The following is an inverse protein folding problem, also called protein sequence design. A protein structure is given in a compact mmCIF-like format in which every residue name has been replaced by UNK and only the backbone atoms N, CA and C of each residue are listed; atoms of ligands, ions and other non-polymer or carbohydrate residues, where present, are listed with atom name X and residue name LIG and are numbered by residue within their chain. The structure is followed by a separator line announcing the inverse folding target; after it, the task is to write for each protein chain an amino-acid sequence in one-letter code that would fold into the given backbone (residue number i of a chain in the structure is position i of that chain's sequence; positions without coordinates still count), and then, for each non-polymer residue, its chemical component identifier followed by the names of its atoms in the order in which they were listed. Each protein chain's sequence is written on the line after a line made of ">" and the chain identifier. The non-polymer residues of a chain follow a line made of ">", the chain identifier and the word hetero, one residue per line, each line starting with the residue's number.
data_IF_433089082574
#
_entry.id   IF_433089082574
#
_cell.length_a   1.000
_cell.length_b   1.000
_cell.length_c   1.000
_cell.angle_alpha   90.00
_cell.angle_beta   90.00
_cell.angle_gamma   90.00
#
_symmetry.space_group_name_H-M   'P 1'
#
loop_
_entity.id
_entity.type
_entity.pdbx_description
1 polymer ?
#
# COMPACT_ATOMS: atom_id res chain seq x y z
N UNK A 1 34.83 -42.35 26.29
CA UNK A 1 33.43 -42.81 26.35
C UNK A 1 32.29 -41.71 26.45
N UNK A 2 31.72 -42.00 25.21
CA UNK A 2 29.95 -41.70 25.02
C UNK A 2 29.96 -40.34 25.19
N UNK A 3 29.79 -38.99 24.04
CA UNK A 3 29.44 -39.18 23.03
C UNK A 3 27.79 -39.19 22.85
N UNK A 4 27.35 -37.85 23.20
CA UNK A 4 26.11 -37.45 22.87
C UNK A 4 26.09 -36.34 22.02
N UNK A 5 25.79 -36.87 20.54
CA UNK A 5 25.15 -35.77 19.28
C UNK A 5 24.06 -35.09 19.47
N UNK A 6 23.75 -33.88 20.13
CA UNK A 6 22.04 -33.83 20.52
C UNK A 6 21.34 -33.47 19.18
N UNK A 7 21.17 -33.98 18.29
CA UNK A 7 20.22 -33.75 16.98
C UNK A 7 19.68 -32.41 16.87
N UNK A 8 19.52 -31.37 16.96
CA UNK A 8 19.19 -30.14 17.22
C UNK A 8 17.75 -29.83 15.82
N UNK A 9 17.14 -30.84 15.38
CA UNK A 9 15.95 -30.61 14.56
C UNK A 9 14.80 -30.55 15.59
N UNK A 10 14.81 -29.27 16.07
CA UNK A 10 13.63 -29.00 16.70
C UNK A 10 12.06 -28.05 15.47
N UNK A 11 11.18 -28.41 15.72
CA UNK A 11 10.30 -28.02 14.55
C UNK A 11 10.45 -26.20 14.66
N UNK A 12 10.64 -25.91 13.32
CA UNK A 12 10.79 -24.45 13.39
C UNK A 12 9.17 -23.29 13.43
N UNK A 13 9.60 -23.20 15.22
CA UNK A 13 8.50 -22.22 15.86
C UNK A 13 8.50 -21.17 15.05
N UNK A 14 6.54 -21.37 14.14
CA UNK A 14 6.35 -19.93 13.41
C UNK A 14 6.97 -18.32 14.67
N UNK A 15 7.36 -17.69 14.08
CA UNK A 15 7.58 -16.34 14.38
C UNK A 15 6.67 -16.13 15.25
N UNK A 16 6.97 -15.92 16.93
CA UNK A 16 5.32 -15.50 17.60
C UNK A 16 4.43 -13.99 16.50
N UNK A 17 5.19 -13.46 16.39
CA UNK A 17 4.67 -12.20 15.72
C UNK A 17 3.60 -12.00 14.66
N UNK A 18 3.64 -13.97 13.97
CA UNK A 18 2.72 -14.19 12.93
C UNK A 18 1.45 -14.57 13.41
N UNK A 19 1.45 -14.91 15.27
CA UNK A 19 0.06 -14.91 15.54
C UNK A 19 0.12 -13.49 16.93
N UNK A 20 0.38 -12.57 16.60
CA UNK A 20 0.12 -11.38 16.45
C UNK A 20 -2.01 -10.90 16.05
N UNK A 21 -2.40 -11.06 16.86
CA UNK A 21 -3.90 -10.04 16.74
C UNK A 21 -4.11 -9.69 15.67
N UNK A 22 -3.02 -8.40 15.23
CA UNK A 22 -2.88 -7.53 14.38
C UNK A 22 -2.30 -7.71 13.36
N UNK A 23 -1.82 -8.75 13.21
CA UNK A 23 -1.46 -9.79 12.09
C UNK A 23 -2.56 -10.38 11.45
N UNK A 24 -2.65 -11.22 12.34
CA UNK A 24 -3.87 -11.98 11.64
C UNK A 24 -5.56 -11.04 11.07
N UNK A 25 -5.69 -9.79 12.22
CA UNK A 25 -6.90 -9.74 11.38
C UNK A 25 -6.38 -8.49 10.28
N UNK A 26 -5.39 -7.70 10.45
CA UNK A 26 -4.68 -7.01 9.62
C UNK A 26 -5.13 -7.80 7.49
N UNK A 27 -3.93 -9.32 8.00
CA UNK A 27 -4.00 -10.05 7.25
C UNK A 27 -5.39 -10.39 6.79
N UNK A 28 -6.78 -10.64 7.17
CA UNK A 28 -8.30 -11.11 6.48
C UNK A 28 -8.29 -10.02 6.48
N UNK A 29 -8.32 -8.52 6.34
CA UNK A 29 -8.94 -7.86 6.02
C UNK A 29 -8.93 -7.53 4.44
N UNK A 30 -6.95 -7.80 4.16
CA UNK A 30 -6.49 -7.16 3.29
C UNK A 30 -6.73 -8.68 2.07
N UNK A 31 -6.88 -9.75 2.89
CA UNK A 31 -7.20 -11.42 2.13
C UNK A 31 -8.94 -11.21 1.23
N UNK A 32 -9.53 -10.89 2.78
CA UNK A 32 -10.77 -10.39 1.75
C UNK A 32 -11.02 -8.99 0.94
N UNK A 33 -10.28 -8.23 0.63
CA UNK A 33 -10.23 -6.85 0.40
C UNK A 33 -9.82 -7.48 -1.50
N UNK A 34 -8.34 -8.44 -1.35
CA UNK A 34 -7.94 -9.02 -2.49
C UNK A 34 -8.96 -9.81 -3.30
N UNK A 35 -9.70 -11.02 -2.58
CA UNK A 35 -10.31 -11.76 -2.66
C UNK A 35 -11.59 -11.27 -3.91
N UNK A 36 -12.18 -9.71 -2.53
CA UNK A 36 -13.49 -9.18 -3.27
C UNK A 36 -13.12 -8.21 -4.73
N UNK A 37 -11.47 -8.36 -4.72
CA UNK A 37 -11.53 -7.65 -5.83
C UNK A 37 -11.27 -8.58 -7.06
N UNK A 38 -10.64 -9.55 -6.81
CA UNK A 38 -10.54 -10.59 -8.06
C UNK A 38 -11.69 -10.78 -8.41
N UNK A 39 -12.81 -12.20 -7.39
CA UNK A 39 -13.39 -12.27 -7.37
C UNK A 39 -14.77 -11.48 -7.47
N UNK A 40 -15.13 -9.74 -7.94
CA UNK A 40 -16.09 -9.45 -8.21
C UNK A 40 -16.59 -9.51 -9.24
N UNK A 41 -16.19 -9.97 -10.25
CA UNK A 41 -16.81 -10.66 -11.52
C UNK A 41 -18.02 -11.60 -10.88
N UNK A 42 -17.99 -12.29 -10.30
CA UNK A 42 -18.78 -13.43 -9.50
C UNK A 42 -19.70 -13.22 -8.34
N UNK A 43 -19.00 -12.40 -7.56
CA UNK A 43 -19.64 -12.33 -6.24
C UNK A 43 -20.81 -10.74 -6.27
N UNK A 44 -20.60 -10.01 -7.57
CA UNK A 44 -21.38 -8.78 -7.52
C UNK A 44 -22.73 -9.05 -8.29
N UNK A 45 -23.98 -9.34 -7.40
CA UNK A 45 -25.58 -9.58 -7.97
C UNK A 45 -25.60 -8.93 -9.41
N UNK A 46 -24.74 -8.02 -9.80
CA UNK A 46 -25.66 -7.20 -11.03
C UNK A 46 -23.49 -6.60 -11.69
N UNK A 47 -24.14 -6.10 -13.10
CA UNK A 47 -22.88 -5.72 -13.65
C UNK A 47 -22.79 -4.16 -13.28
N UNK A 48 -21.85 -2.99 -12.31
CA UNK A 48 -21.69 -2.22 -12.05
C UNK A 48 -22.32 -1.26 -12.50
N UNK A 49 -22.40 -1.27 -13.97
CA UNK A 49 -22.57 -0.32 -14.94
C UNK A 49 -24.69 -0.35 -15.42
N UNK A 50 -25.03 -1.47 -15.27
CA UNK A 50 -26.44 -2.22 -14.73
C UNK A 50 -27.20 -0.96 -14.40
N UNK A 51 -28.54 -0.38 -14.66
CA UNK A 51 -29.48 0.58 -14.44
C UNK A 51 -30.81 -0.25 -14.50
N UNK A 52 -31.34 0.13 -13.50
CA UNK A 52 -32.57 -0.50 -13.33
C UNK A 52 -33.82 0.80 -13.05
N UNK A 53 -34.50 0.97 -14.01
CA UNK A 53 -35.69 2.30 -13.90
C UNK A 53 -36.35 1.59 -13.40
N UNK A 54 -36.28 3.20 -12.07
CA UNK A 54 -37.68 3.27 -11.20
C UNK A 54 -36.79 2.82 -10.06
N UNK A 55 -35.52 2.44 -9.89
CA UNK A 55 -35.55 1.86 -8.78
C UNK A 55 -34.27 3.33 -7.99
N UNK A 56 -34.18 4.53 -8.44
CA UNK A 56 -33.52 5.50 -7.97
C UNK A 56 -33.75 5.57 -6.56
N UNK A 57 -32.40 5.89 -5.82
CA UNK A 57 -32.23 5.99 -4.03
C UNK A 57 -33.16 4.67 -3.21
N UNK A 58 -33.00 3.61 -4.20
CA UNK A 58 -33.74 2.89 -3.70
C UNK A 58 -32.89 2.45 -1.99
N UNK A 59 -33.64 2.11 -1.03
CA UNK A 59 -32.96 1.63 0.44
C UNK A 59 -32.64 0.05 -0.08
N UNK A 60 -31.59 -0.36 0.93
CA UNK A 60 -31.31 -1.63 1.11
C UNK A 60 -32.62 -2.23 1.53
N UNK A 61 -32.77 -3.35 0.29
CA UNK A 61 -33.73 -4.50 0.49
C UNK A 61 -33.13 -6.06 0.07
N UNK A 62 -33.77 -6.69 0.33
CA UNK A 62 -33.54 -8.36 0.04
C UNK A 62 -33.14 -8.13 -2.03
N UNK A 63 -33.56 -7.64 -2.67
CA UNK A 63 -32.89 -7.34 -3.83
C UNK A 63 -31.58 -6.47 -4.29
N UNK A 64 -31.43 -5.05 -3.54
CA UNK A 64 -30.43 -4.75 -3.80
C UNK A 64 -30.07 -4.33 -2.19
N UNK A 65 -28.76 -5.13 -1.71
CA UNK A 65 -28.72 -5.64 -0.10
C UNK A 65 -27.88 -4.40 0.70
N UNK A 66 -27.31 -3.09 -0.41
CA UNK A 66 -26.69 -1.97 0.14
C UNK A 66 -27.35 -1.11 -0.88
N UNK A 67 -28.69 -1.62 -1.21
CA UNK A 67 -29.21 -0.47 -1.99
C UNK A 67 -29.07 0.22 -3.73
N UNK A 68 -29.62 1.30 -4.14
CA UNK A 68 -29.21 1.58 -5.38
C UNK A 68 -28.81 3.12 -5.04
N UNK A 69 -28.33 3.22 -6.29
CA UNK A 69 -27.44 4.57 -6.33
C UNK A 69 -28.48 5.62 -7.10
N UNK A 70 -28.23 6.82 -7.61
CA UNK A 70 -29.13 8.13 -7.77
C UNK A 70 -29.92 7.68 -9.66
N UNK A 71 -28.82 6.81 -10.06
CA UNK A 71 -29.18 6.12 -11.13
C UNK A 71 -30.00 4.98 -11.28
N UNK A 72 -30.01 4.05 -10.41
CA UNK A 72 -30.84 3.01 -9.71
C UNK A 72 -29.87 1.90 -10.43
N UNK A 73 -28.26 1.87 -9.85
CA UNK A 73 -27.17 0.89 -9.89
C UNK A 73 -27.28 0.70 -8.43
N UNK A 74 -27.15 -0.66 -8.53
CA UNK A 74 -26.54 -1.66 -7.52
C UNK A 74 -25.44 -1.17 -6.83
N UNK A 75 -25.63 -0.80 -5.07
CA UNK A 75 -24.35 -0.28 -4.38
C UNK A 75 -23.75 -1.29 -4.28
N UNK A 76 -23.91 -2.66 -3.89
CA UNK A 76 -23.20 -3.35 -3.39
C UNK A 76 -22.14 -4.24 -4.60
N UNK A 77 -22.48 -4.14 -5.82
CA UNK A 77 -21.41 -4.24 -7.27
C UNK A 77 -20.48 -3.21 -7.19
N UNK A 78 -20.86 -2.11 -7.49
CA UNK A 78 -20.45 -0.79 -7.25
C UNK A 78 -19.17 -1.26 -6.42
N UNK A 79 -19.37 -0.90 -5.30
CA UNK A 79 -18.52 -1.50 -4.13
C UNK A 79 -17.67 -2.57 -4.51
N UNK A 80 -17.66 -4.16 -5.14
CA UNK A 80 -17.25 -4.82 -5.04
C UNK A 80 -16.05 -4.46 -5.92
N UNK A 81 -16.69 -3.96 -7.22
CA UNK A 81 -15.86 -3.26 -8.58
C UNK A 81 -15.09 -2.01 -8.12
N UNK A 82 -15.27 -1.16 -6.95
CA UNK A 82 -14.88 -0.15 -6.87
C UNK A 82 -13.70 -0.63 -5.99
N UNK A 83 -13.24 -1.92 -5.18
CA UNK A 83 -12.19 -2.53 -4.52
C UNK A 83 -11.64 -3.12 -5.37
N UNK A 84 -11.26 -3.13 -6.90
CA UNK A 84 -10.76 -3.76 -8.09
C UNK A 84 -10.21 -2.66 -8.58
N UNK A 85 -10.76 -1.52 -8.55
CA UNK A 85 -10.54 -0.29 -9.32
C UNK A 85 -9.60 0.30 -8.37
N UNK A 86 -9.94 0.64 -6.99
CA UNK A 86 -9.14 1.69 -5.96
C UNK A 86 -7.69 0.50 -5.57
N UNK A 87 -7.79 -0.53 -5.41
CA UNK A 87 -6.57 -1.63 -5.14
C UNK A 87 -5.51 -1.36 -6.28
N UNK A 88 -6.50 -1.57 -7.56
CA UNK A 88 -5.79 -1.59 -9.07
C UNK A 88 -5.13 -0.33 -9.51
N UNK A 89 -5.43 1.04 -8.79
CA UNK A 89 -4.59 1.93 -8.86
C UNK A 89 -3.98 1.91 -7.58
N UNK A 90 -3.54 1.72 -6.37
CA UNK A 90 -2.65 2.03 -5.09
C UNK A 90 -1.25 0.67 -5.06
N UNK A 91 -1.70 -0.44 -5.19
CA UNK A 91 -0.93 -1.62 -5.36
C UNK A 91 -0.02 -1.15 -6.54
N UNK A 92 0.10 -1.00 -8.11
CA UNK A 92 0.99 -0.78 -9.11
C UNK A 92 1.44 0.59 -8.71
N UNK A 93 0.71 1.92 -7.90
CA UNK A 93 1.58 2.83 -7.62
C UNK A 93 2.60 2.99 -6.80
N UNK A 94 2.73 1.77 -5.63
CA UNK A 94 3.55 1.83 -4.63
C UNK A 94 4.22 0.75 -5.09
N UNK A 95 4.21 -0.54 -5.87
CA UNK A 95 5.00 -1.31 -6.46
C UNK A 95 5.71 -0.79 -7.29
N UNK A 96 5.67 0.41 -8.22
CA UNK A 96 6.47 1.38 -8.89
C UNK A 96 7.52 2.00 -8.21
N UNK A 97 6.74 2.93 -7.01
CA UNK A 97 7.63 4.02 -6.25
C UNK A 97 8.55 2.96 -5.52
N UNK A 98 8.09 1.94 -4.75
CA UNK A 98 9.66 1.32 -4.27
C UNK A 98 10.28 0.37 -5.26
N UNK A 99 10.13 -0.10 -6.19
CA UNK A 99 11.42 -0.42 -7.13
C UNK A 99 11.92 0.76 -7.43
N UNK A 100 11.27 1.56 -8.50
CA UNK A 100 12.23 2.90 -8.81
C UNK A 100 12.92 3.61 -7.36
N UNK A 101 12.22 3.94 -6.45
CA UNK A 101 12.81 4.74 -5.00
C UNK A 101 13.72 3.83 -4.21
N UNK A 102 13.60 2.71 -4.04
CA UNK A 102 14.71 1.51 -4.17
C UNK A 102 15.66 1.30 -4.50
N UNK A 103 15.54 1.25 -6.05
CA UNK A 103 16.82 1.29 -6.80
C UNK A 103 17.47 2.62 -6.85
N UNK A 104 16.80 3.73 -7.32
CA UNK A 104 17.67 5.32 -6.82
C UNK A 104 18.65 5.25 -5.55
N UNK A 105 17.42 4.85 -4.56
CA UNK A 105 17.97 5.74 -2.85
C UNK A 105 19.22 4.71 -2.72
N UNK A 106 19.36 3.15 -2.80
CA UNK A 106 20.65 2.53 -3.40
C UNK A 106 21.50 2.36 -4.05
N UNK A 107 21.60 2.99 -5.14
CA UNK A 107 22.51 3.82 -5.93
C UNK A 107 22.99 4.94 -5.24
N UNK A 108 22.51 5.92 -5.18
CA UNK A 108 22.67 6.88 -4.57
C UNK A 108 23.31 7.13 -3.19
N UNK A 109 22.87 5.58 -2.21
CA UNK A 109 23.71 5.54 -0.75
C UNK A 109 25.21 4.71 -1.36
N UNK A 110 25.15 4.31 -2.24
CA UNK A 110 26.35 3.29 -2.15
C UNK A 110 27.35 4.18 -2.97
N UNK A 111 27.01 4.81 -4.40
CA UNK A 111 27.90 5.39 -4.71
C UNK A 111 28.80 7.23 -4.17
N UNK A 112 27.10 8.00 -3.56
CA UNK A 112 27.36 9.18 -2.61
C UNK A 112 27.72 10.30 -4.08
N UNK A 113 27.94 11.50 -3.79
CA UNK A 113 28.76 12.27 -4.51
C UNK A 113 27.76 13.14 -4.98
N UNK A 114 28.43 14.14 -6.09
CA UNK A 114 27.31 15.16 -6.65
C UNK A 114 25.73 14.41 -6.91
N UNK A 115 25.58 13.36 -7.44
CA UNK A 115 23.97 12.41 -7.69
C UNK A 115 23.21 12.76 -6.59
N UNK A 116 23.73 12.07 -5.83
CA UNK A 116 23.04 12.03 -4.15
C UNK A 116 22.88 13.23 -3.69
N UNK A 117 23.56 14.32 -3.50
CA UNK A 117 23.40 15.83 -3.05
C UNK A 117 21.96 16.08 -4.06
N UNK A 118 22.39 16.38 -5.04
CA UNK A 118 21.35 16.56 -6.33
C UNK A 118 20.04 15.97 -6.04
N UNK A 119 19.68 14.42 -5.81
CA UNK A 119 18.73 13.91 -5.69
C UNK A 119 17.96 14.13 -4.37
N UNK A 120 18.69 14.57 -3.31
CA UNK A 120 18.27 14.66 -2.15
C UNK A 120 17.70 16.34 -2.19
N UNK A 121 18.48 16.86 -2.99
CA UNK A 121 17.95 18.77 -2.87
C UNK A 121 16.46 18.70 -3.72
N UNK A 122 16.12 17.73 -5.01
CA UNK A 122 14.96 17.48 -5.96
C UNK A 122 13.91 17.10 -4.54
N UNK A 123 14.17 15.80 -3.85
CA UNK A 123 13.37 15.20 -2.74
C UNK A 123 12.94 16.83 -1.59
N UNK A 124 13.85 17.44 -1.53
CA UNK A 124 13.26 18.21 -0.37
C UNK A 124 12.56 18.84 -0.94
N UNK A 125 13.04 19.52 -2.24
CA UNK A 125 11.72 20.35 -2.93
C UNK A 125 10.37 19.76 -2.57
N UNK A 126 10.25 18.43 -3.32
CA UNK A 126 9.21 17.71 -3.35
C UNK A 126 8.55 17.42 -1.81
N UNK A 127 9.26 17.46 -0.74
CA UNK A 127 8.58 17.51 0.36
C UNK A 127 8.13 18.78 0.70
N UNK A 128 8.50 19.84 0.54
CA UNK A 128 8.14 21.35 0.85
C UNK A 128 6.29 21.33 0.14
N UNK A 129 6.06 20.69 -0.66
CA UNK A 129 4.82 20.68 -1.04
C UNK A 129 3.53 19.95 -0.52
N UNK A 130 2.49 20.51 -0.40
CA UNK A 130 1.98 19.40 0.70
C UNK A 130 1.68 18.24 -0.40
N UNK A 131 1.99 17.00 -0.34
CA UNK A 131 1.42 15.77 -1.56
C UNK A 131 -0.18 16.11 -2.27
N UNK A 132 -1.11 16.46 -1.71
CA UNK A 132 -2.43 16.43 -2.13
C UNK A 132 -2.44 17.58 -3.03
N UNK A 133 -1.68 18.34 -2.85
CA UNK A 133 -2.21 19.88 -3.83
C UNK A 133 -0.94 19.64 -5.38
N UNK A 134 0.35 19.04 -5.29
CA UNK A 134 0.88 18.52 -5.90
C UNK A 134 0.51 16.87 -6.90
N UNK A 135 -0.17 16.32 -6.22
CA UNK A 135 -1.40 15.18 -6.57
C UNK A 135 -2.16 15.86 -7.79
N UNK A 136 -2.87 17.16 -7.34
CA UNK A 136 -4.05 17.48 -8.49
C UNK A 136 -2.90 18.30 -9.31
N UNK A 137 -2.32 18.99 -8.87
CA UNK A 137 -1.77 19.73 -10.37
C UNK A 137 -1.28 19.00 -11.18
N UNK A 138 -0.05 17.48 -10.63
CA UNK A 138 0.04 16.84 -11.53
C UNK A 138 -0.98 15.74 -12.64
N UNK A 139 -1.59 15.76 -12.12
CA UNK A 139 -3.32 14.86 -12.67
C UNK A 139 -3.69 15.89 -13.40
N UNK A 140 -3.70 17.25 -13.36
CA UNK A 140 -4.64 18.52 -13.99
C UNK A 140 -3.38 18.38 -15.16
N UNK A 141 -2.67 18.28 -15.15
CA UNK A 141 -1.92 18.92 -15.98
C UNK A 141 -1.45 17.68 -17.37
N UNK A 142 -1.31 16.87 -16.39
CA UNK A 142 -1.45 14.95 -17.56
C UNK A 142 -3.06 14.48 -17.79
N UNK A 143 -3.90 14.90 -17.14
CA UNK A 143 -5.54 14.76 -17.98
C UNK A 143 -5.57 13.61 -16.80
N UNK A 144 -7.44 13.62 -16.63
CA UNK A 144 -7.68 12.56 -15.52
C UNK A 144 -7.89 11.33 -16.43
N UNK A 145 -6.49 10.19 -16.44
CA UNK A 145 -6.98 8.70 -16.32
C UNK A 145 -6.54 8.08 -14.98
N UNK A 146 -7.10 6.73 -15.22
CA UNK A 146 -6.06 5.49 -14.42
C UNK A 146 -4.75 5.44 -14.51
N UNK A 147 -4.28 5.43 -15.54
CA UNK A 147 -2.60 5.43 -15.63
C UNK A 147 -1.97 6.70 -15.13
N UNK A 148 -2.32 8.39 -15.45
CA UNK A 148 -1.88 9.45 -15.13
C UNK A 148 -2.11 9.28 -13.42
N UNK A 149 -3.49 9.25 -13.09
CA UNK A 149 -3.56 9.33 -11.31
C UNK A 149 -2.27 7.43 -11.00
N UNK A 150 -2.15 6.50 -11.44
CA UNK A 150 -0.80 5.55 -11.17
C UNK A 150 0.52 6.48 -10.81
N UNK A 151 1.06 6.88 -12.13
CA UNK A 151 2.07 7.85 -12.47
C UNK A 151 2.63 8.62 -10.96
N UNK A 152 1.29 9.26 -11.31
CA UNK A 152 1.25 10.50 -10.17
C UNK A 152 1.70 10.37 -9.06
N UNK A 153 1.03 9.36 -7.96
CA UNK A 153 0.62 9.02 -6.67
C UNK A 153 2.71 8.23 -6.71
N UNK A 154 2.56 7.47 -7.77
CA UNK A 154 4.29 6.67 -7.90
C UNK A 154 4.84 8.12 -7.87
N UNK A 155 5.55 8.79 -8.51
CA UNK A 155 6.03 9.66 -8.46
C UNK A 155 6.22 10.70 -6.94
N UNK A 156 5.05 11.11 -6.30
CA UNK A 156 4.75 11.66 -4.79
C UNK A 156 5.15 10.74 -3.69
N UNK A 157 5.51 9.02 -4.39
CA UNK A 157 5.61 8.44 -3.04
C UNK A 157 6.97 7.89 -3.18
N UNK A 158 7.98 7.42 -4.19
CA UNK A 158 8.90 7.61 -4.62
C UNK A 158 9.87 7.92 -3.48
N UNK A 159 9.80 9.50 -3.79
CA UNK A 159 11.35 10.03 -2.31
C UNK A 159 11.13 9.45 -1.16
N UNK A 160 9.94 8.91 -0.92
CA UNK A 160 10.05 8.04 0.43
C UNK A 160 10.96 6.89 0.58
N UNK A 161 10.55 6.45 -0.35
CA UNK A 161 11.49 5.04 -0.86
C UNK A 161 13.02 5.36 -1.20
N UNK A 162 13.25 5.96 -1.97
CA UNK A 162 14.63 6.78 -2.10
C UNK A 162 15.21 7.25 -1.06
N UNK A 163 14.90 7.91 0.09
CA UNK A 163 15.28 8.26 1.50
C UNK A 163 15.50 7.12 2.49
N UNK A 164 14.78 6.66 2.32
CA UNK A 164 14.70 5.10 2.83
C UNK A 164 15.96 4.43 2.96
N UNK A 165 15.89 3.66 1.52
CA UNK A 165 17.13 2.83 0.73
C UNK A 165 18.13 3.55 1.10
N UNK A 166 18.48 4.97 0.78
CA UNK A 166 19.39 5.70 0.74
C UNK A 166 20.47 5.23 2.33
N UNK A 167 19.35 6.12 3.37
CA UNK A 167 19.58 5.77 4.63
C UNK A 167 20.00 4.41 5.19
N UNK A 168 19.19 3.28 4.30
CA UNK A 168 19.93 2.08 4.96
C UNK A 168 21.05 1.29 4.63
N UNK A 169 21.20 2.32 3.47
CA UNK A 169 22.17 1.83 2.05
C UNK A 169 23.46 2.17 3.09
N UNK A 170 23.69 2.92 3.50
CA UNK A 170 24.64 4.09 4.09
C UNK A 170 25.52 3.83 5.30
N UNK A 171 24.10 3.19 6.09
CA UNK A 171 24.32 2.38 7.66
C UNK A 171 24.72 1.18 7.05
N UNK A 172 24.73 0.32 6.14
CA UNK A 172 24.82 -1.12 5.74
C UNK A 172 26.58 -1.04 4.99
N UNK A 173 26.85 -0.21 4.14
CA UNK A 173 27.96 0.51 3.90
C UNK A 173 29.35 -0.10 4.76
N UNK A 174 29.35 0.32 5.39
CA UNK A 174 30.60 -0.04 6.67
C UNK A 174 30.56 -1.09 7.27
N UNK A 175 29.76 -1.76 7.34
CA UNK A 175 29.35 -3.06 8.01
C UNK A 175 30.81 -4.44 7.31
N UNK A 176 31.05 -5.21 8.43
CA UNK A 176 32.46 -6.41 8.03
C UNK A 176 32.06 -7.09 6.92
N UNK A 177 30.62 -7.42 6.87
CA UNK A 177 30.17 -8.27 6.04
C UNK A 177 30.02 -7.78 4.64
N UNK A 178 29.91 -6.20 4.71
CA UNK A 178 30.22 -5.55 3.59
C UNK A 178 31.56 -5.50 2.89
N UNK A 179 32.44 -5.35 3.88
CA UNK A 179 33.73 -5.17 3.50
C UNK A 179 34.44 -6.34 3.16
N UNK A 180 34.41 -7.16 3.73
CA UNK A 180 34.85 -8.53 3.77
C UNK A 180 34.41 -9.00 2.42
N UNK A 181 33.46 -8.59 1.58
CA UNK A 181 32.64 -8.85 0.64
C UNK A 181 33.86 -8.12 -0.43
N UNK A 182 33.72 -6.89 -0.30
CA UNK A 182 34.95 -6.05 -0.98
C UNK A 182 36.21 -6.65 -0.98
N UNK A 183 36.65 -6.74 0.29
CA UNK A 183 37.91 -7.46 -0.38
C UNK A 183 38.61 -9.18 -0.89
N UNK A 184 37.44 -9.43 -0.74
CA UNK A 184 37.25 -10.79 -1.38
C UNK A 184 37.28 -10.68 -3.47
N UNK A 185 37.01 -9.25 -4.06
CA UNK A 185 36.56 -8.78 -5.01
C UNK A 185 35.41 -8.96 -5.57
N UNK A 186 34.08 -8.89 -4.08
CA UNK A 186 33.11 -8.92 -5.24
C UNK A 186 32.73 -7.66 -5.94
N UNK A 187 31.67 -7.74 -7.20
CA UNK A 187 31.28 -6.96 -7.67
C UNK A 187 30.44 -5.89 -7.23
N UNK A 188 29.96 -4.61 -7.47
CA UNK A 188 29.24 -3.62 -7.04
C UNK A 188 27.95 -4.58 -6.64
N UNK A 189 27.35 -4.77 -8.49
CA UNK A 189 26.28 -5.40 -8.39
C UNK A 189 25.98 -6.55 -7.59
N UNK A 190 26.59 -7.40 -7.19
CA UNK A 190 26.79 -8.65 -6.10
C UNK A 190 26.66 -7.72 -4.91
N UNK A 191 27.36 -6.73 -4.49
CA UNK A 191 27.47 -6.04 -2.64
C UNK A 191 25.76 -6.11 -2.89
N UNK A 192 25.55 -5.14 -3.41
CA UNK A 192 23.89 -4.56 -3.79
C UNK A 192 22.97 -5.53 -4.06
N UNK A 193 22.88 -6.39 -4.63
CA UNK A 193 22.04 -7.45 -4.93
C UNK A 193 22.15 -8.49 -4.04
N UNK A 194 23.26 -9.09 -3.22
CA UNK A 194 23.02 -10.16 -2.35
C UNK A 194 23.41 -9.62 -0.62
N UNK A 195 23.52 -8.53 -0.71
CA UNK A 195 24.16 -8.12 0.61
C UNK A 195 23.82 -7.18 1.35
N UNK A 196 22.62 -6.17 0.34
CA UNK A 196 22.28 -4.64 0.48
C UNK A 196 20.79 -4.48 0.53
N UNK A 197 20.50 -5.29 -1.05
CA UNK A 197 18.85 -5.49 -0.81
C UNK A 197 18.11 -6.90 0.19
N UNK A 198 19.28 -7.65 0.01
CA UNK A 198 18.11 -8.43 1.03
C UNK A 198 17.93 -8.06 2.72
N UNK A 199 19.10 -7.16 2.64
CA UNK A 199 18.96 -6.53 4.57
C UNK A 199 17.82 -5.50 4.54
N UNK A 200 17.41 -4.39 3.50
CA UNK A 200 16.63 -3.85 3.50
C UNK A 200 15.35 -3.95 3.06
N UNK A 201 15.35 -4.99 3.12
CA UNK A 201 13.81 -5.72 1.95
C UNK A 201 12.83 -5.45 3.17
N UNK A 202 13.25 -5.92 4.41
CA UNK A 202 11.90 -5.93 5.34
C UNK A 202 12.19 -4.59 5.87
N UNK A 203 12.63 -3.77 5.91
CA UNK A 203 12.16 -2.25 6.30
C UNK A 203 11.42 -1.50 5.23
N UNK A 204 11.40 -2.11 3.73
CA UNK A 204 10.58 -1.72 2.99
C UNK A 204 9.58 -2.08 2.79
N UNK A 205 9.39 -3.54 3.06
CA UNK A 205 8.04 -4.18 3.22
C UNK A 205 6.90 -3.77 4.45
N UNK A 206 7.60 -3.16 5.52
CA UNK A 206 6.87 -2.25 6.02
C UNK A 206 6.41 -1.38 5.59
N UNK A 207 7.83 -0.25 5.01
CA UNK A 207 7.08 0.95 4.62
C UNK A 207 6.00 0.82 3.84
N UNK A 208 6.22 -0.64 2.40
CA UNK A 208 5.26 -0.01 1.77
C UNK A 208 3.51 -0.52 2.01
N UNK A 209 3.69 -1.04 3.28
CA UNK A 209 2.29 -1.51 3.82
C UNK A 209 1.91 -0.71 4.28
N UNK A 210 2.31 0.50 4.86
CA UNK A 210 2.02 1.77 5.60
C UNK A 210 1.77 2.36 4.28
N UNK A 211 2.51 2.59 3.18
CA UNK A 211 2.34 3.70 1.73
C UNK A 211 0.67 3.30 1.29
N UNK A 212 0.47 2.02 1.59
CA UNK A 212 -0.90 1.10 0.62
C UNK A 212 -1.74 1.88 1.21
N UNK A 213 -1.94 1.79 2.71
CA UNK A 213 -3.15 2.90 3.10
C UNK A 213 -3.31 4.50 3.15
N UNK A 214 -2.25 5.15 3.16
CA UNK A 214 -1.94 6.55 2.39
C UNK A 214 -2.57 6.96 1.30
N UNK A 215 -1.98 5.60 0.31
CA UNK A 215 -2.08 5.70 -1.08
C UNK A 215 -3.52 5.54 -1.26
N UNK A 216 -4.35 4.60 -0.85
CA UNK A 216 -5.59 3.98 -1.05
C UNK A 216 -6.92 5.75 -0.37
N UNK A 217 -6.23 6.38 0.74
CA UNK A 217 -6.97 7.77 0.81
C UNK A 217 -6.83 8.76 -0.55
N UNK A 218 -5.27 8.88 -0.73
CA UNK A 218 -5.01 9.89 -1.82
C UNK A 218 -5.55 9.12 -3.35
N UNK A 219 -5.95 8.47 -3.46
CA UNK A 219 -6.68 7.78 -4.88
C UNK A 219 -8.16 8.17 -4.28
N UNK A 220 -8.56 7.79 -3.07
CA UNK A 220 -10.04 8.35 -2.91
C UNK A 220 -10.22 9.44 -2.59
N UNK A 221 -9.32 10.53 -2.28
CA UNK A 221 -9.30 11.50 -2.37
C UNK A 221 -9.54 12.70 -3.35
N UNK A 222 -8.48 12.18 -4.71
CA UNK A 222 -8.34 12.76 -5.92
C UNK A 222 -9.69 12.19 -7.19
N UNK A 223 -10.21 10.52 -6.98
CA UNK A 223 -11.29 10.11 -7.32
C UNK A 223 -12.54 10.80 -6.68
N UNK A 224 -12.71 11.61 -5.45
CA UNK A 224 -13.84 12.22 -4.84
C UNK A 224 -13.60 13.66 -5.32
N UNK A 225 -12.85 13.81 -5.78
CA UNK A 225 -12.50 15.69 -6.88
C UNK A 225 -12.72 15.27 -8.44
N UNK A 226 -12.87 14.16 -8.55
CA UNK A 226 -13.06 13.52 -10.35
C UNK A 226 -12.28 13.40 -11.46
N UNK A 227 -10.57 13.91 -10.40
CA UNK A 227 -9.44 13.68 -10.83
C UNK A 227 -8.71 12.64 -10.83
N UNK A 228 -9.67 11.17 -10.38
CA UNK A 228 -9.48 9.91 -10.46
C UNK A 228 -9.65 8.78 -12.12
N UNK A 229 -10.42 7.58 -11.77
CA UNK A 229 -10.56 6.76 -12.64
C UNK A 229 -12.39 7.66 -13.25
N UNK A 230 -12.31 7.48 -14.03
CA UNK A 230 -13.49 8.38 -15.31
C UNK A 230 -14.85 7.47 -15.39
N UNK A 231 -15.84 7.73 -15.14
CA UNK A 231 -16.89 6.60 -15.40
C UNK A 231 -16.93 5.99 -16.79
N UNK A 232 -17.23 5.03 -16.70
CA UNK A 232 -18.59 4.25 -16.00
C UNK A 232 -17.83 3.71 -14.66
N UNK A 233 -16.61 3.41 -14.56
CA UNK A 233 -16.05 2.71 -13.97
C UNK A 233 -16.45 2.83 -12.26
N UNK A 234 -16.44 1.97 -11.37
CA UNK A 234 -16.46 2.67 -10.06
C UNK A 234 -15.63 3.14 -9.34
N UNK A 235 -15.53 3.84 -8.77
CA UNK A 235 -14.28 3.93 -7.89
C UNK A 235 -14.68 4.10 -6.14
N UNK A 236 -14.38 3.76 -5.12
CA UNK A 236 -14.75 4.45 -3.97
C UNK A 236 -15.01 5.76 -3.63
N UNK A 237 -13.87 6.63 -4.11
CA UNK A 237 -13.81 8.10 -3.55
C UNK A 237 -14.56 8.55 -4.78
N UNK A 238 -15.06 7.94 -5.99
CA UNK A 238 -16.01 8.56 -7.34
C UNK A 238 -17.78 8.24 -6.50
N UNK A 239 -17.98 7.28 -6.07
CA UNK A 239 -19.10 6.51 -5.68
C UNK A 239 -19.65 7.95 -4.10
N UNK A 240 -18.39 8.09 -3.38
CA UNK A 240 -18.35 9.25 -1.93
C UNK A 240 -18.84 10.59 -2.50
N UNK A 241 -17.94 11.20 -3.82
CA UNK A 241 -18.17 12.33 -4.39
C UNK A 241 -19.94 12.43 -5.06
N UNK A 242 -20.03 11.24 -5.33
CA UNK A 242 -22.10 10.95 -5.94
C UNK A 242 -22.86 11.31 -4.76
N UNK A 243 -22.33 9.92 -4.28
CA UNK A 243 -23.62 10.19 -2.73
C UNK A 243 -23.48 10.85 -1.70
N UNK A 244 -22.52 12.10 -1.38
CA UNK A 244 -22.56 13.36 -0.72
C UNK A 244 -23.60 14.01 -0.84
N UNK A 245 -24.35 14.28 -2.17
CA UNK A 245 -25.58 15.26 -2.47
C UNK A 245 -26.61 14.39 -1.66
N UNK A 246 -26.41 13.39 -1.48
CA UNK A 246 -27.61 12.16 -0.93
C UNK A 246 -27.76 12.01 0.58
N UNK A 247 -26.76 12.45 1.10
CA UNK A 247 -26.05 11.99 2.73
C UNK A 247 -27.48 11.55 3.67
N UNK A 248 -28.56 12.89 3.47
CA UNK A 248 -29.23 13.05 4.25
C UNK A 248 -30.71 12.14 4.16
N UNK A 249 -30.57 12.15 2.85
CA UNK A 249 -31.62 10.92 2.34
C UNK A 249 -31.28 9.59 2.43
N UNK A 250 -30.03 9.31 1.91
CA UNK A 250 -29.57 7.97 1.21
C UNK A 250 -28.28 7.46 1.46
N UNK A 251 -28.13 7.85 3.08
CA UNK A 251 -26.78 7.68 3.50
C UNK A 251 -25.93 6.40 3.31
N UNK A 252 -26.43 5.24 2.96
CA UNK A 252 -25.61 4.07 2.37
C UNK A 252 -24.65 4.38 1.12
N UNK A 253 -25.45 5.43 0.32
CA UNK A 253 -24.71 5.91 -0.77
C UNK A 253 -23.05 6.38 -0.60
N UNK A 254 -22.91 6.88 0.67
CA UNK A 254 -21.24 7.00 1.62
C UNK A 254 -21.12 6.41 2.39
N UNK A 255 -21.71 5.65 3.44
CA UNK A 255 -21.29 4.58 4.34
C UNK A 255 -21.40 3.31 3.35
N UNK A 256 -21.53 2.92 2.68
CA UNK A 256 -20.88 1.87 1.62
C UNK A 256 -19.63 1.88 1.78
N UNK A 257 -19.11 2.67 0.33
CA UNK A 257 -17.63 3.23 0.06
C UNK A 257 -17.09 3.56 0.75
N UNK A 258 -17.19 4.44 2.21
CA UNK A 258 -16.93 4.73 3.52
C UNK A 258 -15.99 3.77 4.05
N UNK A 259 -17.04 2.57 4.41
CA UNK A 259 -16.56 1.48 5.00
C UNK A 259 -15.67 0.93 4.38
N UNK A 260 -15.76 0.59 3.30
CA UNK A 260 -14.39 -0.16 2.57
C UNK A 260 -13.05 0.33 2.41
N UNK A 261 -13.39 2.08 2.48
CA UNK A 261 -12.16 2.42 2.29
C UNK A 261 -11.32 2.54 3.74
N UNK A 262 -11.91 2.35 4.75
CA UNK A 262 -11.49 2.41 5.99
C UNK A 262 -11.56 1.00 6.67
N UNK A 263 -12.20 -0.06 6.07
CA UNK A 263 -11.78 -1.36 6.15
C UNK A 263 -9.79 -1.84 5.29
N UNK A 264 -9.93 -1.05 4.23
CA UNK A 264 -8.40 -1.03 3.57
C UNK A 264 -7.33 -0.44 4.26
N UNK A 265 -7.61 1.10 4.75
CA UNK A 265 -6.48 1.68 5.25
C UNK A 265 -5.95 0.97 6.45
N UNK A 266 -7.30 0.17 7.43
CA UNK A 266 -7.14 -0.57 8.81
C UNK A 266 -6.38 -2.05 8.52
N UNK A 267 -6.75 -2.42 7.34
CA UNK A 267 -6.03 -3.60 7.23
C UNK A 267 -4.76 -3.24 6.97
N UNK A 268 -4.00 -2.65 5.75
CA UNK A 268 -2.58 -2.57 5.55
C UNK A 268 -1.76 -1.63 6.70
N UNK A 269 -2.73 -0.87 7.52
CA UNK A 269 -2.29 -0.24 8.96
C UNK A 269 -1.79 -1.19 9.27
N UNK A 270 -2.52 -2.33 10.17
CA UNK A 270 -2.18 -3.48 10.95
C UNK A 270 -1.19 -4.61 10.53
N UNK A 271 -1.05 -4.66 8.99
CA UNK A 271 -0.67 -5.65 8.43
C UNK A 271 1.29 -4.74 8.49
N UNK A 272 1.11 -3.37 8.58
CA UNK A 272 2.61 -2.46 8.33
C UNK A 272 3.32 -2.68 10.29
N UNK A 273 2.10 -2.39 10.91
CA UNK A 273 2.91 -2.40 12.45
C UNK A 273 2.94 -3.80 12.92
N UNK A 274 2.12 -5.05 12.21
CA UNK A 274 3.20 -6.35 12.77
C UNK A 274 4.02 -6.51 12.07
N UNK A 275 3.88 -6.08 10.95
CA UNK A 275 5.59 -6.29 10.54
C UNK A 275 6.70 -5.54 10.75
N UNK A 276 6.17 -4.26 11.37
CA UNK A 276 7.38 -4.10 12.01
C UNK A 276 7.79 -4.15 13.61
N UNK A 277 6.85 -4.51 14.21
CA UNK A 277 6.67 -5.78 15.60
C UNK A 277 7.59 -7.05 15.18
N UNK A 278 7.83 -7.46 14.07
CA UNK A 278 8.41 -8.47 14.00
C UNK A 278 9.81 -8.30 13.62
N UNK A 279 10.38 -7.08 13.03
CA UNK A 279 11.44 -6.60 12.49
C UNK A 279 12.26 -6.14 13.96
N UNK A 280 11.74 -5.37 15.61
CA UNK A 280 12.05 -4.72 16.22
C UNK A 280 12.89 -6.04 17.31
N UNK A 281 14.31 -5.77 16.97
CA UNK A 281 14.89 -7.16 18.21
C UNK A 281 14.80 -6.61 19.94
N UNK A 282 14.19 -5.40 19.91
CA UNK A 282 14.18 -5.48 21.44
C UNK A 282 13.09 -6.37 21.94
N UNK A 283 11.97 -6.80 21.28
CA UNK A 283 11.40 -7.69 21.82
C UNK A 283 11.03 -9.12 22.00
N UNK A 284 12.25 -9.30 20.99
CA UNK A 284 13.16 -10.57 20.92
C UNK A 284 13.67 -10.94 21.79
N UNK A 285 14.51 -10.20 22.84
CA UNK A 285 15.41 -10.11 24.10
C UNK A 285 14.42 -9.64 25.44
N UNK A 286 13.55 -9.67 25.73
CA UNK A 286 12.80 -8.89 26.34
C UNK A 286 11.90 -10.26 27.82
N UNK A 287 12.38 -11.39 27.56
CA UNK A 287 12.02 -12.01 28.82
C UNK A 287 13.46 -12.83 29.50
N UNK A 288 14.00 -12.48 30.47
CA UNK A 288 15.27 -13.21 30.75
C UNK A 288 16.06 -12.46 31.88
N UNK A 289 15.06 -10.94 32.33
CA UNK A 289 15.61 -10.65 33.31
C UNK A 289 14.58 -10.61 34.66
N UNK A 290 13.59 -11.28 35.49
CA UNK A 290 13.22 -10.98 36.44
C UNK A 290 14.44 -11.09 37.57
N UNK A 291 14.86 -10.31 38.10
CA UNK A 291 15.43 -10.08 39.37
C UNK A 291 15.32 -11.29 40.29
#
# INVERSE_FOLDING_TARGET
>A
MSGESGDGTGPRRVPRALRSGSFLVGGFIVAGLLVAALAAPWLAPYAPTAIFPGAEIRPPDLRFLLGTDEVGRDILSRVLYGTRVSLGVAIPSVALAVLTGTTLGVGLGYWGGAPDLLAMRLFDVLFAFPPILLAIALVAALGPSTVNLVLTIAVLTLPQFAVLARSATLALKPQDFVQAARALGASHGRILGAHVLPNIAPTLAVQASLSLSIVILVEAALSFLGLGTQPPAPSWGSMLSRGRQYMTIAPWLVLAPGLAIMLAVLGFNLLGDAQRDLLDPRRAGGRGRTP
#
